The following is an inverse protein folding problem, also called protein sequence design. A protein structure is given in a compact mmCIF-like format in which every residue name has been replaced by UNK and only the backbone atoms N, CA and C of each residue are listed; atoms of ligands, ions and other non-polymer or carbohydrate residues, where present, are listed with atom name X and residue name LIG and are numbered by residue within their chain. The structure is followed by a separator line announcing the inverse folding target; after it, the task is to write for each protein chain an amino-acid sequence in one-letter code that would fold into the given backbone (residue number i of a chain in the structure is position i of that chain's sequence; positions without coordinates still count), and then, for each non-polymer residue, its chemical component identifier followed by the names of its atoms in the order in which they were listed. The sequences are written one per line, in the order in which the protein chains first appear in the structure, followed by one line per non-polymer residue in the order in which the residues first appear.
data_IF_305037391224
#
_entry.id   IF_305037391224
#
_cell.length_a   1.000
_cell.length_b   1.000
_cell.length_c   1.000
_cell.angle_alpha   90.00
_cell.angle_beta   90.00
_cell.angle_gamma   90.00
#
_symmetry.space_group_name_H-M   'P 1'
#
loop_
_entity.id
_entity.type
_entity.pdbx_description
1 polymer ?
#
# COMPACT_ATOMS: atom_id res chain seq x y z
N UNK A 1 -7.03 10.98 3.90
CA UNK A 1 -6.45 9.65 3.63
C UNK A 1 -4.80 9.77 3.43
N UNK A 2 -4.51 8.43 3.93
CA UNK A 2 -3.22 8.17 4.07
C UNK A 2 -1.69 9.26 3.61
N UNK A 3 -1.71 10.43 4.44
CA UNK A 3 -1.00 11.23 3.91
C UNK A 3 0.72 10.91 3.65
N UNK A 4 1.12 11.56 2.65
CA UNK A 4 2.60 11.23 2.24
C UNK A 4 3.13 12.87 1.72
N UNK A 5 4.03 13.30 2.42
CA UNK A 5 4.85 14.37 2.59
C UNK A 5 5.82 14.48 0.86
N UNK A 6 6.08 13.02 0.56
CA UNK A 6 7.00 12.97 -0.48
C UNK A 6 8.16 13.87 -1.33
N UNK A 7 9.00 14.13 -0.28
CA UNK A 7 10.16 14.45 -0.41
C UNK A 7 11.59 13.93 0.64
N UNK A 8 12.29 13.36 0.27
CA UNK A 8 13.63 12.92 1.22
C UNK A 8 14.33 14.06 1.60
N UNK A 9 13.12 15.36 1.46
CA UNK A 9 14.26 16.92 1.11
C UNK A 9 13.48 17.81 1.32
N UNK A 10 12.00 17.27 1.89
CA UNK A 10 11.30 19.16 1.76
C UNK A 10 11.48 18.87 3.30
N UNK A 11 10.78 20.76 3.71
CA UNK A 11 10.69 21.49 4.58
C UNK A 11 9.47 21.83 5.18
N UNK A 12 8.41 21.06 4.50
CA UNK A 12 7.33 21.65 4.56
C UNK A 12 6.61 21.45 6.25
N UNK A 13 5.84 22.64 6.78
CA UNK A 13 5.13 22.11 7.85
C UNK A 13 3.78 21.62 7.60
N UNK A 14 3.72 20.49 7.68
CA UNK A 14 2.16 19.91 7.38
C UNK A 14 1.93 19.50 8.84
N UNK A 15 1.10 20.42 9.35
CA UNK A 15 0.20 20.63 10.53
C UNK A 15 -1.06 20.99 10.11
N UNK A 16 -1.92 20.12 11.04
CA UNK A 16 -3.28 20.18 11.64
C UNK A 16 -3.76 21.46 12.35
N UNK A 17 -4.16 22.59 11.94
CA UNK A 17 -4.31 23.47 12.92
C UNK A 17 -5.24 23.12 14.09
N UNK A 18 -4.68 23.51 15.08
CA UNK A 18 -5.90 23.18 16.52
C UNK A 18 -7.47 23.63 16.35
N UNK A 19 -7.15 24.78 15.71
CA UNK A 19 -9.16 24.98 15.51
C UNK A 19 -9.52 24.30 14.30
N UNK A 20 -9.11 22.97 13.87
CA UNK A 20 -9.67 22.08 12.78
C UNK A 20 -10.87 21.56 14.25
N UNK A 21 -12.45 21.76 13.45
CA UNK A 21 -13.39 20.82 14.58
C UNK A 21 -13.58 19.56 14.23
N UNK A 22 -13.36 18.66 12.76
CA UNK A 22 -13.21 17.55 12.31
C UNK A 22 -12.14 17.24 11.95
N UNK A 23 -11.28 15.80 12.65
CA UNK A 23 -10.18 15.17 11.33
C UNK A 23 -10.67 13.77 10.92
N UNK A 24 -10.57 12.79 10.11
CA UNK A 24 -10.50 11.51 9.92
C UNK A 24 -8.87 11.26 9.35
N UNK A 25 -8.06 11.27 9.56
CA UNK A 25 -6.95 10.17 9.21
C UNK A 25 -6.83 8.40 8.67
N UNK A 26 -7.36 8.26 7.62
CA UNK A 26 -7.33 6.84 7.35
C UNK A 26 -5.85 6.72 6.67
N UNK A 27 -5.12 5.58 7.36
CA UNK A 27 -3.71 4.95 7.00
C UNK A 27 -3.32 3.56 6.55
N UNK A 28 -2.82 3.29 5.71
CA UNK A 28 -2.89 1.98 5.05
C UNK A 28 -2.07 1.07 5.62
N UNK A 29 -2.43 0.13 6.53
CA UNK A 29 -1.07 -0.81 6.94
C UNK A 29 -0.14 -1.77 5.90
N UNK A 30 -0.80 -2.10 4.87
CA UNK A 30 0.31 -2.97 3.39
C UNK A 30 0.60 -1.66 3.01
N UNK A 31 0.57 -0.78 3.25
CA UNK A 31 1.65 0.19 2.55
C UNK A 31 3.21 0.27 2.91
N UNK A 32 4.20 0.01 1.94
CA UNK A 32 5.58 -0.01 2.53
C UNK A 32 6.60 0.59 1.38
N UNK A 33 6.00 0.92 0.32
CA UNK A 33 6.91 1.65 -0.87
C UNK A 33 7.86 2.50 -0.04
N UNK A 34 8.95 2.66 -0.97
CA UNK A 34 10.11 3.56 -0.59
C UNK A 34 9.51 5.26 -0.23
N UNK A 35 9.22 5.39 -1.25
CA UNK A 35 8.25 6.83 -1.55
C UNK A 35 7.01 7.38 -0.70
N UNK A 36 6.93 6.49 -0.40
CA UNK A 36 5.47 6.42 0.55
C UNK A 36 5.65 6.61 1.98
N UNK A 37 6.46 6.98 2.71
CA UNK A 37 5.99 7.18 4.20
C UNK A 37 5.36 8.01 5.00
N UNK A 38 3.77 7.09 5.63
CA UNK A 38 3.38 7.88 5.96
C UNK A 38 3.69 9.18 6.99
N UNK A 39 2.84 10.59 7.17
CA UNK A 39 2.82 11.44 7.78
C UNK A 39 1.75 11.66 8.54
N UNK A 40 1.53 11.07 9.94
CA UNK A 40 1.26 10.78 10.88
C UNK A 40 0.49 12.08 11.52
N UNK A 41 -0.65 12.24 11.71
CA UNK A 41 -1.20 13.49 12.40
C UNK A 41 -1.24 13.19 13.82
N UNK A 42 -0.44 12.28 15.12
CA UNK A 42 0.16 11.97 15.84
C UNK A 42 1.64 11.28 16.20
N UNK A 43 2.10 11.74 17.51
CA UNK A 43 3.30 11.09 17.59
C UNK A 43 3.60 9.47 17.59
N UNK A 44 2.52 9.11 17.97
CA UNK A 44 2.35 7.22 18.51
C UNK A 44 2.09 7.12 16.70
N UNK A 45 1.78 7.83 15.38
CA UNK A 45 1.55 6.55 14.57
C UNK A 45 2.28 6.10 13.84
N UNK A 46 4.18 6.56 14.33
CA UNK A 46 4.92 4.97 13.83
C UNK A 46 4.53 4.01 14.59
N UNK A 47 3.68 3.62 15.48
CA UNK A 47 3.45 2.30 16.08
C UNK A 47 2.08 1.64 15.45
N UNK A 48 1.45 2.37 14.45
CA UNK A 48 -0.09 1.96 13.63
C UNK A 48 -0.68 1.74 14.45
N UNK A 49 -0.74 2.46 15.85
CA UNK A 49 -2.01 2.46 16.90
C UNK A 49 -3.30 3.66 16.34
N UNK A 50 -4.06 3.21 16.72
CA UNK A 50 -5.54 4.04 16.14
C UNK A 50 -5.73 5.01 17.59
N UNK A 51 -5.57 6.04 16.71
CA UNK A 51 -5.55 7.51 18.05
C UNK A 51 -6.58 8.30 17.92
N UNK A 52 -6.94 8.91 18.96
CA UNK A 52 -8.13 9.65 19.20
C UNK A 52 -7.57 11.34 19.91
N UNK A 53 -7.89 12.70 19.58
CA UNK A 53 -7.57 13.71 20.17
C UNK A 53 -9.11 14.19 20.41
N UNK A 54 -9.70 14.61 21.50
CA UNK A 54 -10.75 15.52 21.98
C UNK A 54 -10.67 16.59 22.65
N UNK A 55 -11.13 17.67 22.35
CA UNK A 55 -11.06 19.07 23.01
C UNK A 55 -11.87 20.27 22.65
N UNK A 56 -12.76 20.31 23.43
CA UNK A 56 -14.17 21.05 23.03
C UNK A 56 -14.77 21.23 22.35
N UNK A 57 -15.12 21.31 21.08
CA UNK A 57 -16.07 21.09 19.90
C UNK A 57 -14.71 20.12 18.52
N UNK A 58 -13.81 20.10 19.02
CA UNK A 58 -12.44 19.72 18.06
C UNK A 58 -12.61 18.00 18.24
N UNK A 59 -12.57 17.00 17.57
CA UNK A 59 -12.33 15.88 17.63
C UNK A 59 -11.63 15.26 16.21
N UNK A 60 -10.46 14.73 16.42
CA UNK A 60 -9.43 13.84 15.83
C UNK A 60 -9.26 12.69 15.62
N UNK A 61 -8.99 11.89 14.78
CA UNK A 61 -9.59 10.26 14.46
C UNK A 61 -8.23 10.21 13.65
N UNK A 62 -7.01 9.35 13.93
CA UNK A 62 -6.28 8.49 13.18
C UNK A 62 -6.08 7.32 13.20
N UNK A 63 -6.33 6.29 12.04
CA UNK A 63 -6.95 4.44 12.16
C UNK A 63 -6.08 3.95 11.03
N UNK A 64 -6.03 3.17 11.49
CA UNK A 64 -5.17 2.50 10.79
C UNK A 64 -5.60 1.14 9.89
N UNK A 65 -6.01 1.17 8.51
CA UNK A 65 -6.89 0.00 8.50
C UNK A 65 -5.73 -1.10 7.14
N UNK A 66 -6.10 -2.24 6.85
CA UNK A 66 -6.05 -3.05 5.48
C UNK A 66 -5.83 -2.62 4.21
N UNK A 67 -4.63 -2.93 3.62
CA UNK A 67 -4.45 -2.09 2.52
C UNK A 67 -3.44 -1.33 2.10
N UNK A 68 -3.61 -1.26 0.76
CA UNK A 68 -1.85 -0.15 0.56
C UNK A 68 -2.39 1.34 0.07
N UNK A 69 -1.83 2.18 -0.13
CA UNK A 69 -2.33 3.74 -0.21
C UNK A 69 -3.09 3.92 -1.31
N UNK A 70 -3.24 3.73 -2.27
CA UNK A 70 -4.22 3.48 -3.44
C UNK A 70 -5.73 2.63 -2.97
N UNK A 71 -5.20 1.39 -2.00
CA UNK A 71 -6.62 0.83 -1.72
C UNK A 71 -7.16 1.59 -0.36
N UNK A 72 -6.94 2.11 0.34
CA UNK A 72 -7.09 3.32 1.03
C UNK A 72 -7.95 4.69 0.46
N UNK A 73 -7.09 5.58 -0.48
CA UNK A 73 -7.31 6.62 -1.19
C UNK A 73 -8.40 6.08 -2.79
N UNK A 74 -8.17 4.81 -2.89
CA UNK A 74 -8.85 4.94 -4.23
C UNK A 74 -7.68 5.40 -5.10
N UNK A 75 -8.22 4.46 -6.66
CA UNK A 75 -7.53 4.96 -7.71
C UNK A 75 -6.44 3.89 -8.84
N UNK A 76 -7.02 2.28 -7.86
CA UNK A 76 -6.31 1.00 -8.54
C UNK A 76 -7.89 0.63 -9.46
N UNK A 77 -7.93 0.05 -10.68
CA UNK A 77 -8.12 0.05 -11.59
C UNK A 77 -8.40 -1.70 -11.03
N UNK A 78 -9.62 -2.37 -11.37
CA UNK A 78 -9.97 -3.62 -11.09
C UNK A 78 -9.48 -4.61 -12.20
N UNK A 79 -8.70 -5.72 -11.64
CA UNK A 79 -8.01 -6.16 -12.40
C UNK A 79 -6.88 -8.06 -12.29
N UNK A 80 -6.00 -8.27 -12.84
CA UNK A 80 -4.85 -8.75 -12.62
C UNK A 80 -3.69 -8.23 -12.27
N UNK A 81 -3.00 -8.87 -11.35
CA UNK A 81 -1.68 -8.87 -10.86
C UNK A 81 -0.55 -9.36 -11.06
N UNK A 82 0.23 -9.43 -11.18
CA UNK A 82 1.68 -10.20 -11.64
C UNK A 82 2.84 -9.50 -11.60
N UNK A 83 3.43 -9.70 -10.57
CA UNK A 83 4.28 -8.62 -10.04
C UNK A 83 5.74 -9.44 -9.03
N UNK A 84 6.99 -9.28 -9.57
CA UNK A 84 7.89 -10.10 -8.59
C UNK A 84 8.32 -9.14 -7.06
N UNK A 85 8.76 -10.03 -6.48
CA UNK A 85 8.01 -9.46 -4.81
C UNK A 85 9.65 -9.62 -3.97
N UNK A 86 10.50 -9.92 -4.72
CA UNK A 86 11.74 -9.61 -4.44
C UNK A 86 12.85 -9.67 -5.34
N UNK A 87 14.00 -8.86 -5.47
CA UNK A 87 15.28 -8.89 -6.00
C UNK A 87 15.78 -10.13 -6.39
N UNK A 88 16.72 -10.52 -6.69
CA UNK A 88 17.31 -11.41 -7.87
C UNK A 88 18.38 -11.66 -6.75
N UNK A 89 18.31 -13.17 -6.67
CA UNK A 89 18.84 -14.10 -6.03
C UNK A 89 19.91 -15.43 -6.44
N UNK A 90 21.07 -15.11 -6.11
CA UNK A 90 21.74 -16.58 -6.78
C UNK A 90 21.40 -17.84 -5.85
N UNK A 91 20.64 -18.24 -4.73
CA UNK A 91 20.48 -19.11 -4.00
C UNK A 91 19.23 -19.03 -4.02
N UNK A 92 18.33 -20.48 -4.04
CA UNK A 92 16.86 -20.33 -3.70
C UNK A 92 16.91 -20.34 -2.60
N UNK A 93 17.52 -20.83 -1.29
CA UNK A 93 17.28 -20.73 -0.07
C UNK A 93 17.68 -19.83 0.56
N UNK A 94 18.03 -19.07 0.05
CA UNK A 94 17.95 -16.77 0.15
C UNK A 94 16.94 -16.43 0.28
N UNK A 95 16.46 -16.60 -0.88
CA UNK A 95 15.01 -16.09 -1.45
C UNK A 95 13.94 -16.91 -1.05
N UNK A 96 13.58 -17.76 -0.47
CA UNK A 96 12.56 -18.49 0.67
C UNK A 96 13.07 -17.79 1.54
N UNK A 97 13.88 -17.95 2.31
CA UNK A 97 14.30 -17.10 3.65
C UNK A 97 13.82 -15.22 3.70
N UNK A 98 13.82 -15.18 2.62
CA UNK A 98 13.36 -13.72 2.30
C UNK A 98 11.85 -13.29 2.07
N UNK A 99 11.41 -14.00 1.27
CA UNK A 99 9.95 -14.01 1.40
C UNK A 99 9.19 -14.32 2.51
N UNK A 100 9.62 -15.54 3.48
CA UNK A 100 9.17 -15.59 4.63
C UNK A 100 9.20 -15.18 5.71
N UNK A 101 10.45 -14.26 5.51
CA UNK A 101 10.88 -13.08 6.69
C UNK A 101 9.64 -11.92 6.69
N UNK A 102 9.62 -11.59 5.03
CA UNK A 102 8.54 -10.61 5.05
C UNK A 102 6.52 -11.42 5.09
N UNK A 103 6.76 -12.80 4.92
CA UNK A 103 5.00 -13.11 5.63
C UNK A 103 4.86 -13.16 6.87
N UNK A 104 6.04 -13.44 7.66
CA UNK A 104 6.20 -13.65 8.94
C UNK A 104 6.38 -12.46 10.18
N UNK A 105 7.00 -11.40 9.44
CA UNK A 105 7.60 -9.80 10.35
C UNK A 105 6.73 -8.71 10.58
N UNK A 106 6.07 -8.44 9.59
CA UNK A 106 5.27 -7.63 8.94
C UNK A 106 3.64 -7.56 9.87
N UNK A 107 3.57 -7.05 10.46
CA UNK A 107 2.65 -7.30 11.84
C UNK A 107 1.48 -6.00 11.98
N UNK A 108 0.53 -6.00 11.88
CA UNK A 108 -0.39 -4.82 12.33
C UNK A 108 -0.76 -4.67 13.85
N UNK A 109 -1.22 -3.12 14.69
CA UNK A 109 -1.03 -3.37 16.26
C UNK A 109 -1.57 -4.44 16.53
N UNK A 110 -2.26 -5.71 16.31
CA UNK A 110 -2.82 -6.53 16.84
C UNK A 110 -2.02 -8.10 17.04
N UNK A 111 -0.47 -7.90 16.54
CA UNK A 111 0.16 -8.90 15.89
C UNK A 111 -0.39 -9.92 14.79
N UNK A 112 -0.87 -9.48 14.11
CA UNK A 112 -1.64 -10.47 12.83
C UNK A 112 -0.53 -9.88 11.91
N UNK A 113 -0.19 -11.08 10.61
CA UNK A 113 0.80 -10.57 10.01
C UNK A 113 -0.09 -10.42 8.58
N UNK A 114 0.32 -9.08 8.12
CA UNK A 114 -0.57 -8.40 7.17
C UNK A 114 -0.65 -8.78 5.38
N UNK A 115 0.88 -9.70 5.39
CA UNK A 115 1.14 -10.11 4.27
C UNK A 115 1.18 -11.60 3.78
N UNK A 116 0.74 -12.48 4.76
CA UNK A 116 0.82 -13.97 5.19
C UNK A 116 -0.18 -14.59 3.75
N UNK A 117 -0.77 -14.07 3.81
CA UNK A 117 -1.77 -14.24 3.35
C UNK A 117 -2.11 -14.07 1.59
N UNK A 118 -1.51 -12.80 1.18
CA UNK A 118 -1.58 -12.42 0.12
C UNK A 118 -0.08 -12.89 -0.87
N UNK A 119 0.93 -13.15 -0.42
CA UNK A 119 1.58 -13.79 -0.63
C UNK A 119 2.27 -15.77 -0.64
N UNK A 120 0.95 -16.47 -0.12
CA UNK A 120 1.27 -17.78 0.19
C UNK A 120 1.25 -18.25 -0.79
N UNK A 121 1.32 -18.06 -1.97
CA UNK A 121 1.31 -18.99 -3.39
C UNK A 121 2.36 -18.07 -4.19
N UNK A 122 3.02 -17.79 -3.72
CA UNK A 122 4.07 -17.23 -4.58
C UNK A 122 5.14 -18.54 -5.00
N UNK A 123 5.90 -18.08 -6.38
CA UNK A 123 6.37 -18.88 -7.57
C UNK A 123 7.81 -18.50 -7.26
N UNK A 124 8.70 -19.29 -7.80
CA UNK A 124 9.95 -19.12 -8.19
C UNK A 124 10.24 -18.69 -9.74
N UNK A 125 9.99 -17.71 -10.55
CA UNK A 125 11.11 -17.20 -11.77
C UNK A 125 12.79 -17.76 -11.54
N UNK A 126 13.02 -18.86 -12.06
CA UNK A 126 14.47 -19.37 -12.26
C UNK A 126 15.38 -19.10 -13.53
N UNK A 127 16.11 -18.33 -13.43
CA UNK A 127 16.72 -18.00 -14.48
C UNK A 127 18.52 -18.48 -14.36
N UNK A 128 19.07 -18.65 -15.57
CA UNK A 128 20.10 -19.34 -15.33
C UNK A 128 21.46 -18.80 -13.99
N UNK A 129 21.53 -17.81 -13.71
CA UNK A 129 22.43 -17.41 -13.03
C UNK A 129 22.00 -16.97 -11.57
N UNK A 130 20.58 -16.24 -11.48
CA UNK A 130 19.91 -15.60 -10.48
C UNK A 130 17.88 -16.04 -10.28
N UNK A 131 17.26 -16.17 -9.36
CA UNK A 131 16.02 -16.55 -9.21
C UNK A 131 15.62 -15.72 -8.45
N UNK A 132 14.03 -15.19 -8.40
CA UNK A 132 12.88 -14.07 -8.45
C UNK A 132 12.07 -14.65 -7.69
N UNK A 133 11.15 -14.50 -6.44
CA UNK A 133 10.18 -14.94 -6.31
C UNK A 133 8.77 -13.76 -7.02
N UNK A 134 7.81 -14.00 -7.37
CA UNK A 134 6.68 -13.11 -8.07
C UNK A 134 5.76 -14.08 -7.58
N UNK A 135 4.45 -13.57 -7.71
CA UNK A 135 3.02 -13.37 -7.59
C UNK A 135 2.32 -13.10 -8.77
N UNK A 136 1.41 -13.74 -8.98
CA UNK A 136 0.31 -14.02 -10.20
C UNK A 136 -0.95 -14.19 -9.79
N UNK A 137 -1.82 -13.33 -9.61
CA UNK A 137 -3.00 -13.04 -9.18
C UNK A 137 -4.29 -12.76 -10.47
N UNK A 138 -5.43 -13.82 -10.95
CA UNK A 138 -6.30 -13.24 -11.77
C UNK A 138 -7.26 -11.94 -11.80
N UNK A 139 -7.57 -12.02 -10.48
CA UNK A 139 -7.84 -10.48 -10.16
C UNK A 139 -8.04 -9.96 -8.81
N UNK A 140 -7.97 -8.91 -8.61
CA UNK A 140 -7.40 -7.85 -7.74
C UNK A 140 -8.69 -7.18 -7.56
N UNK A 141 -9.74 -6.77 -6.32
CA UNK A 141 -10.96 -6.10 -6.63
C UNK A 141 -10.20 -4.89 -6.01
N UNK A 142 -11.06 -3.55 -6.54
CA UNK A 142 -10.80 -2.00 -6.06
C UNK A 142 -11.62 -1.46 -4.72
N UNK A 143 -12.88 -2.41 -4.55
CA UNK A 143 -13.92 -2.02 -4.18
C UNK A 143 -13.58 -1.73 -2.34
N UNK A 144 -12.29 -1.68 -1.80
CA UNK A 144 -11.82 -1.68 -0.85
C UNK A 144 -11.86 -0.18 0.17
N UNK A 145 -11.69 0.45 -0.98
CA UNK A 145 -11.36 1.94 -1.26
C UNK A 145 -13.02 2.72 -1.46
N UNK A 146 -14.34 1.87 -1.44
CA UNK A 146 -15.05 2.25 -1.34
C UNK A 146 -16.01 2.42 0.18
N UNK A 147 -15.12 1.51 0.76
CA UNK A 147 -15.26 1.02 2.25
C UNK A 147 -14.59 2.70 3.09
N UNK A 148 -13.94 2.76 3.23
CA UNK A 148 -12.63 3.82 3.70
C UNK A 148 -13.63 5.13 3.34
N UNK A 149 -13.74 5.49 2.19
CA UNK A 149 -14.52 6.77 1.12
C UNK A 149 -15.78 6.73 1.92
N UNK A 150 -16.56 6.29 2.21
CA UNK A 150 -18.00 5.99 2.92
C UNK A 150 -17.63 6.50 4.53
N UNK A 151 -16.34 6.11 5.36
CA UNK A 151 -16.06 6.29 6.99
C UNK A 151 -15.49 8.03 6.37
N UNK A 152 -15.12 8.66 5.06
CA UNK A 152 -14.68 9.84 5.26
C UNK A 152 -15.67 11.00 5.05
N UNK A 153 -16.86 10.36 4.29
CA UNK A 153 -17.57 11.02 4.11
C UNK A 153 -18.97 11.16 5.10
N UNK A 154 -19.10 10.08 5.86
CA UNK A 154 -20.10 10.36 7.31
C UNK A 154 -19.09 11.03 8.02
N UNK A 155 -17.76 10.93 8.27
CA UNK A 155 -16.99 12.14 8.93
C UNK A 155 -17.30 13.85 8.45
N UNK A 156 -17.39 13.63 7.39
CA UNK A 156 -16.84 15.28 6.59
C UNK A 156 -19.07 15.36 6.79
N UNK A 157 -19.59 14.43 6.81
CA UNK A 157 -21.31 14.94 7.04
C UNK A 157 -22.10 15.14 8.23
N UNK A 158 -20.79 14.92 9.68
CA UNK A 158 -21.37 14.46 10.94
C UNK A 158 -22.04 16.07 11.50
N UNK A 159 -21.74 16.70 11.59
CA UNK A 159 -22.28 18.16 11.79
C UNK A 159 -23.29 18.83 10.82
N UNK A 160 -23.01 18.50 9.83
CA UNK A 160 -23.63 19.04 8.57
C UNK A 160 -23.61 18.53 7.28
N UNK A 161 -25.29 18.19 6.59
CA UNK A 161 -24.81 17.50 5.42
C UNK A 161 -24.47 18.12 4.39
N UNK A 162 -23.32 17.93 3.77
CA UNK A 162 -22.21 18.08 2.75
C UNK A 162 -22.45 17.74 1.66
N UNK A 163 -22.64 16.22 1.75
CA UNK A 163 -22.12 15.71 0.48
C UNK A 163 -23.78 14.56 0.45
N UNK A 164 -24.32 14.12 -0.42
CA UNK A 164 -25.02 13.49 -0.29
C UNK A 164 -24.79 11.94 -0.44
N UNK A 165 -25.59 11.40 0.14
CA UNK A 165 -25.62 9.72 0.55
C UNK A 165 -26.29 9.02 -0.19
N UNK A 166 -26.90 9.02 -1.20
CA UNK A 166 -27.84 8.29 -2.01
C UNK A 166 -26.68 7.68 -3.21
N UNK A 167 -26.24 6.69 -2.43
CA UNK A 167 -24.70 6.04 -3.54
C UNK A 167 -25.47 4.69 -4.52
N UNK A 168 -25.08 4.75 -5.90
CA UNK A 168 -25.22 3.73 -6.68
C UNK A 168 -23.89 3.13 -7.13
N UNK A 169 -23.75 2.14 -8.16
CA UNK A 169 -22.45 1.24 -8.51
C UNK A 169 -21.71 2.42 -9.08
N UNK A 170 -21.72 3.27 -9.54
CA UNK A 170 -20.92 4.54 -10.09
C UNK A 170 -20.01 5.11 -8.71
N UNK A 171 -20.43 4.82 -7.78
CA UNK A 171 -19.93 5.43 -6.60
C UNK A 171 -19.21 5.16 -5.61
N UNK A 172 -20.28 4.53 -4.36
CA UNK A 172 -19.91 3.87 -3.03
C UNK A 172 -20.44 2.70 -3.03
N UNK A 173 -20.99 2.04 -3.69
CA UNK A 173 -22.27 0.76 -3.90
C UNK A 173 -21.29 -0.39 -3.63
N UNK A 174 -22.10 -0.81 -3.00
CA UNK A 174 -20.93 -2.39 -2.46
C UNK A 174 -21.49 -3.53 -2.59
N UNK A 175 -22.01 -4.37 -3.75
CA UNK A 175 -22.37 -5.51 -3.57
C UNK A 175 -22.44 -6.57 -2.52
N UNK A 176 -22.98 -6.77 -1.53
CA UNK A 176 -23.45 -7.70 -0.82
C UNK A 176 -23.03 -9.09 -1.67
N UNK A 177 -23.56 -9.55 -3.08
CA UNK A 177 -23.21 -11.07 -3.29
C UNK A 177 -22.14 -11.21 -3.70
N UNK A 178 -21.23 -9.73 -3.87
CA UNK A 178 -19.93 -9.93 -4.27
C UNK A 178 -18.90 -9.99 -3.75
N UNK A 179 -19.27 -9.06 -2.42
CA UNK A 179 -18.50 -8.10 -1.90
C UNK A 179 -18.91 -8.87 -0.20
N UNK A 180 -19.40 -9.99 0.24
CA UNK A 180 -20.22 -9.98 1.82
C UNK A 180 -19.67 -9.68 3.00
N UNK A 181 -18.19 -9.69 2.92
CA UNK A 181 -17.30 -9.74 3.73
C UNK A 181 -16.55 -8.16 3.99
N UNK A 182 -16.87 -7.17 2.64
CA UNK A 182 -16.36 -5.64 2.69
C UNK A 182 -17.86 -5.45 3.21
N UNK A 183 -19.17 -5.40 3.17
CA UNK A 183 -20.29 -5.28 3.82
C UNK A 183 -20.28 -4.98 5.46
N UNK A 184 -19.58 -6.21 5.90
CA UNK A 184 -19.25 -6.76 7.09
C UNK A 184 -18.31 -5.76 8.26
N UNK A 185 -16.72 -5.34 7.29
CA UNK A 185 -15.76 -4.73 7.23
C UNK A 185 -16.56 -3.21 7.65
N UNK A 186 -17.37 -2.82 6.65
CA UNK A 186 -18.07 -1.37 6.44
C UNK A 186 -18.34 -1.23 7.96
N UNK A 187 -19.82 -1.71 8.00
CA UNK A 187 -20.57 -1.94 9.32
C UNK A 187 -19.97 -1.93 10.59
N UNK A 188 -18.61 -2.54 10.67
CA UNK A 188 -17.97 -2.72 12.06
C UNK A 188 -16.91 -1.24 11.85
N UNK A 189 -16.44 -0.75 10.66
CA UNK A 189 -15.73 0.45 10.93
C UNK A 189 -16.48 1.70 11.09
N UNK A 190 -18.04 1.37 10.77
CA UNK A 190 -18.58 2.59 10.48
C UNK A 190 -19.22 2.70 12.27
N UNK A 191 -19.39 1.24 12.99
CA UNK A 191 -19.39 1.96 14.28
C UNK A 191 -18.10 2.03 15.37
N UNK A 192 -17.37 1.50 14.68
CA UNK A 192 -15.63 1.83 15.14
C UNK A 192 -15.68 2.98 15.52
N UNK A 193 -15.55 3.53 13.90
CA UNK A 193 -15.15 5.39 14.05
C UNK A 193 -15.63 6.52 14.73
N UNK A 194 -16.95 5.64 15.45
CA UNK A 194 -17.79 6.96 16.10
C UNK A 194 -17.15 8.01 17.55
N UNK A 195 -16.58 6.38 17.96
CA UNK A 195 -15.61 6.96 19.35
C UNK A 195 -14.53 6.31 19.46
N UNK A 196 -13.99 5.12 18.08
CA UNK A 196 -12.69 4.56 18.60
C UNK A 196 -12.33 3.63 19.83
N UNK A 197 -13.75 3.23 20.02
CA UNK A 197 -14.00 2.19 21.43
C UNK A 197 -13.03 0.82 21.28
N UNK A 198 -11.93 0.29 21.79
CA UNK A 198 -10.96 -0.58 21.53
C UNK A 198 -12.24 -2.09 21.40
N UNK A 199 -13.17 -2.12 22.26
CA UNK A 199 -14.00 -3.43 21.74
C UNK A 199 -15.03 -2.91 21.04
N UNK A 200 -15.28 -2.02 19.85
CA UNK A 200 -15.62 -2.07 18.51
C UNK A 200 -14.64 -2.43 17.23
N UNK A 201 -13.20 -2.35 17.81
CA UNK A 201 -12.22 -2.21 16.88
C UNK A 201 -12.47 -3.41 16.05
N UNK A 202 -12.65 -3.45 14.66
CA UNK A 202 -13.16 -4.44 14.06
C UNK A 202 -11.92 -5.39 13.94
N UNK A 203 -11.81 -6.97 13.88
CA UNK A 203 -11.36 -8.08 13.79
C UNK A 203 -10.95 -7.93 12.50
N UNK A 204 -9.60 -7.54 12.08
CA UNK A 204 -9.30 -7.83 10.39
C UNK A 204 -9.08 -9.54 10.08
N UNK A 205 -9.84 -9.57 9.04
CA UNK A 205 -9.64 -11.02 8.46
C UNK A 205 -8.29 -10.70 7.59
N UNK A 206 -7.32 -11.03 7.08
CA UNK A 206 -6.57 -10.85 6.24
C UNK A 206 -6.23 -12.00 5.00
N UNK A 207 -7.00 -12.80 5.26
CA UNK A 207 -7.29 -14.05 4.20
C UNK A 207 -8.43 -13.80 3.26
N UNK A 208 -9.56 -12.88 4.23
CA UNK A 208 -10.74 -12.08 2.80
C UNK A 208 -10.20 -11.06 2.42
N UNK A 209 -9.01 -10.52 2.68
CA UNK A 209 -8.93 -9.19 2.53
C UNK A 209 -7.79 -9.28 1.54
N UNK A 210 -7.16 -10.66 1.15
CA UNK A 210 -6.39 -10.90 0.00
C UNK A 210 -7.09 -10.24 -1.23
N UNK A 211 -8.42 -10.72 -1.07
CA UNK A 211 -8.91 -10.31 -2.33
C UNK A 211 -9.21 -8.85 -3.13
N UNK A 212 -8.72 -7.87 -1.67
CA UNK A 212 -8.67 -6.65 -2.11
C UNK A 212 -7.34 -5.75 -2.09
N UNK A 213 -6.79 -6.81 -1.31
CA UNK A 213 -4.51 -6.34 -0.95
C UNK A 213 -4.00 -5.87 -2.31
N UNK A 214 -3.65 -4.59 -3.03
CA UNK A 214 -2.80 -4.58 -3.81
C UNK A 214 -1.26 -4.69 -3.49
N UNK A 215 -0.66 -5.52 -4.38
CA UNK A 215 0.67 -5.09 -3.79
C UNK A 215 1.81 -4.16 -4.42
N UNK A 216 1.83 -2.89 -3.90
CA UNK A 216 1.82 -1.47 -4.09
C UNK A 216 3.53 -1.76 -4.05
N UNK A 217 4.53 -2.34 -3.23
CA UNK A 217 5.50 -2.55 -3.09
C UNK A 217 6.14 -3.94 -3.53
N UNK A 218 7.15 -3.77 -5.13
CA UNK A 218 7.35 -4.52 -5.74
C UNK A 218 8.71 -4.30 -6.28
N UNK A 219 8.97 -5.36 -7.63
CA UNK A 219 10.22 -5.74 -8.14
C UNK A 219 10.65 -5.30 -10.04
N UNK A 220 9.34 -4.70 -9.91
CA UNK A 220 8.41 -4.67 -11.34
C UNK A 220 7.82 -5.63 -11.58
N UNK A 221 7.12 -5.98 -12.85
CA UNK A 221 5.72 -6.69 -13.55
C UNK A 221 6.62 -8.02 -14.06
N UNK A 222 5.86 -9.15 -13.90
CA UNK A 222 6.45 -9.88 -14.39
C UNK A 222 5.49 -10.61 -15.78
N UNK A 223 6.65 -9.98 -16.46
CA UNK A 223 6.22 -10.15 -18.19
C UNK A 223 5.54 -11.36 -18.53
N UNK A 224 5.95 -12.55 -18.44
CA UNK A 224 5.63 -13.80 -19.29
C UNK A 224 3.87 -13.67 -19.01
N UNK A 225 3.26 -13.59 -17.75
CA UNK A 225 1.83 -13.42 -17.49
C UNK A 225 0.71 -12.30 -18.42
N UNK A 226 1.79 -10.67 -18.31
CA UNK A 226 1.51 -10.03 -19.75
C UNK A 226 1.34 -10.10 -21.06
N UNK A 227 2.22 -11.38 -21.20
CA UNK A 227 2.19 -11.84 -22.77
C UNK A 227 0.89 -12.47 -23.18
N UNK A 228 0.27 -13.73 -21.46
CA UNK A 228 -1.16 -14.13 -22.13
C UNK A 228 -2.18 -13.38 -22.18
N UNK A 229 -2.51 -12.02 -21.92
CA UNK A 229 -3.91 -11.55 -21.33
C UNK A 229 -3.25 -10.56 -22.47
N UNK A 230 -2.79 -10.53 -23.45
CA UNK A 230 -2.98 -9.62 -24.70
C UNK A 230 -3.83 -9.93 -26.07
N UNK A 231 -4.76 -10.24 -25.57
CA UNK A 231 -6.46 -10.32 -26.31
C UNK A 231 -7.27 -9.57 -25.28
N UNK A 232 -7.49 -8.66 -24.87
CA UNK A 232 -8.42 -7.40 -24.16
C UNK A 232 -7.22 -6.66 -23.71
N UNK A 233 -7.82 -4.93 -24.59
CA UNK A 233 -7.05 -3.49 -24.44
C UNK A 233 -6.39 -3.64 -22.92
N UNK A 234 -5.68 -2.45 -22.96
CA UNK A 234 -5.46 -1.68 -21.72
C UNK A 234 -4.72 -2.67 -20.57
N UNK A 235 -3.17 -2.96 -20.31
CA UNK A 235 -3.25 -3.85 -19.10
C UNK A 235 -3.35 -2.89 -18.06
N UNK A 236 -4.42 -3.40 -16.93
CA UNK A 236 -4.71 -3.01 -16.04
C UNK A 236 -3.34 -2.86 -15.22
N UNK A 237 -3.14 -4.07 -14.70
CA UNK A 237 -1.70 -4.42 -14.30
C UNK A 237 -0.33 -2.58 -14.31
N UNK A 238 -0.56 -2.94 -15.76
CA UNK A 238 0.73 -1.27 -16.27
C UNK A 238 0.17 -0.03 -15.46
N UNK A 239 -1.06 0.38 -15.49
CA UNK A 239 -1.75 1.42 -14.94
C UNK A 239 -1.52 1.23 -13.35
N UNK A 240 -1.97 0.17 -12.81
CA UNK A 240 -1.86 0.44 -11.26
C UNK A 240 -0.69 0.51 -11.04
N UNK A 241 0.50 -0.18 -11.83
CA UNK A 241 2.26 -0.02 -11.65
C UNK A 241 2.64 1.42 -11.61
N UNK A 242 2.06 1.94 -12.71
CA UNK A 242 2.40 3.11 -13.61
C UNK A 242 1.71 4.39 -11.66
N UNK A 243 0.72 3.78 -10.79
CA UNK A 243 0.89 4.57 -9.49
C UNK A 243 1.77 3.91 -8.40
N UNK A 244 2.54 3.11 -8.44
CA UNK A 244 3.66 2.46 -7.50
C UNK A 244 4.79 3.10 -7.87
N UNK A 245 5.44 3.96 -8.66
CA UNK A 245 6.66 4.24 -8.92
C UNK A 245 6.82 5.35 -9.57
N UNK A 246 7.63 6.24 -9.50
CA UNK A 246 7.72 8.28 -9.64
C UNK A 246 8.02 7.72 -10.97
N UNK A 247 7.57 8.56 -11.82
CA UNK A 247 7.40 8.51 -13.41
C UNK A 247 9.21 9.44 -14.22
N UNK A 248 9.77 8.01 -14.04
CA UNK A 248 11.17 8.78 -14.95
C UNK A 248 11.86 7.39 -15.77
N UNK A 249 10.94 6.52 -15.81
CA UNK A 249 11.89 4.93 -16.49
C UNK A 249 11.23 5.43 -18.07
N UNK A 250 12.12 6.02 -19.15
CA UNK A 250 12.46 5.88 -20.14
C UNK A 250 12.57 4.13 -20.88
N UNK A 251 12.36 3.72 -19.91
CA UNK A 251 12.36 2.10 -20.61
C UNK A 251 10.88 1.53 -21.18
N UNK A 252 11.19 2.27 -22.24
CA UNK A 252 10.56 2.26 -23.62
C UNK A 252 11.04 0.92 -24.23
N UNK A 253 10.05 -0.18 -24.09
CA UNK A 253 9.98 -1.11 -25.29
C UNK A 253 10.28 -1.22 -26.31
N UNK A 254 11.83 -2.25 -26.09
CA UNK A 254 12.94 -2.61 -27.27
C UNK A 254 12.14 -4.06 -27.30
N UNK A 255 11.86 -4.24 -28.69
CA UNK A 255 11.14 -5.82 -28.99
C UNK A 255 12.21 -6.89 -29.30
N UNK A 256 13.91 -5.77 -29.02
CA UNK A 256 14.56 -7.12 -29.90
C UNK A 256 16.00 -6.54 -28.94
N UNK A 257 16.14 -7.56 -27.81
CA UNK A 257 18.02 -7.62 -27.44
C UNK A 257 17.70 -9.20 -26.79
N UNK A 258 18.26 -10.37 -27.82
CA UNK A 258 18.62 -11.34 -27.46
C UNK A 258 20.38 -11.34 -26.59
N UNK A 259 20.73 -11.29 -25.43
CA UNK A 259 21.61 -11.86 -24.95
C UNK A 259 22.80 -10.63 -24.60
N UNK A 260 23.03 -10.60 -23.40
CA UNK A 260 23.88 -9.63 -22.76
C UNK A 260 23.06 -8.38 -22.90
N UNK A 261 22.22 -8.17 -21.65
CA UNK A 261 22.36 -6.98 -20.67
C UNK A 261 21.45 -7.25 -19.14
N UNK A 262 22.36 -7.58 -18.18
CA UNK A 262 23.59 -7.53 -17.81
C UNK A 262 24.59 -6.80 -18.09
N UNK A 263 23.96 -5.56 -17.98
CA UNK A 263 24.00 -4.29 -17.81
C UNK A 263 23.79 -4.34 -16.28
N UNK A 264 24.52 -4.61 -15.17
CA UNK A 264 25.21 -3.70 -14.57
C UNK A 264 24.57 -2.43 -14.52
N UNK A 265 23.17 -2.28 -13.49
CA UNK A 265 23.20 -1.01 -13.64
C UNK A 265 24.06 -0.29 -12.89
N UNK A 266 24.70 0.42 -13.83
CA UNK A 266 25.43 1.67 -14.05
C UNK A 266 25.02 2.33 -13.03
N UNK A 267 25.09 2.83 -11.77
CA UNK A 267 24.91 3.78 -10.68
C UNK A 267 24.82 5.09 -11.53
N UNK A 268 23.85 5.23 -12.22
CA UNK A 268 23.44 6.67 -12.80
C UNK A 268 22.12 7.00 -12.86
N UNK A 269 21.45 6.45 -11.56
CA UNK A 269 20.49 7.58 -11.06
C UNK A 269 20.15 6.98 -9.68
N UNK A 270 21.08 7.42 -8.56
CA UNK A 270 21.29 6.71 -7.04
C UNK A 270 20.17 6.85 -6.41
N UNK A 271 19.39 7.36 -6.80
CA UNK A 271 18.47 7.46 -5.56
C UNK A 271 16.90 6.48 -6.35
N UNK A 272 16.61 6.78 -7.44
CA UNK A 272 15.74 5.82 -8.30
C UNK A 272 15.87 4.01 -8.41
N UNK A 273 17.25 3.75 -8.37
CA UNK A 273 17.44 1.85 -8.70
C UNK A 273 17.94 1.75 -6.90
N UNK A 274 17.76 2.60 -6.41
CA UNK A 274 17.66 2.79 -4.33
C UNK A 274 16.61 2.28 -4.17
N UNK A 275 15.63 3.14 -4.64
CA UNK A 275 14.21 2.87 -4.43
C UNK A 275 13.54 1.91 -5.06
N UNK A 276 14.20 1.32 -6.01
CA UNK A 276 13.67 0.05 -6.62
C UNK A 276 14.26 -1.42 -5.38
N UNK A 277 15.49 -1.44 -5.20
CA UNK A 277 16.08 -2.18 -4.24
C UNK A 277 15.39 -2.18 -3.16
N UNK A 278 14.90 -1.11 -2.44
CA UNK A 278 14.11 -0.84 -1.17
C UNK A 278 12.98 -1.32 -1.04
N UNK A 279 11.96 -1.26 -2.15
CA UNK A 279 10.35 -1.35 -2.23
C UNK A 279 10.15 -2.61 -2.03
N UNK A 280 10.39 -3.27 -0.53
CA UNK A 280 10.33 -4.21 0.10
C UNK A 280 8.84 -4.12 0.76
N UNK A 281 8.47 -5.34 0.45
CA UNK A 281 7.05 -5.60 0.71
C UNK A 281 6.95 -5.70 2.68
N UNK A 282 8.03 -5.35 3.50
CA UNK A 282 8.28 -5.40 4.22
C UNK A 282 8.88 -4.29 4.96
N UNK A 283 8.50 -3.21 4.67
CA UNK A 283 9.57 -1.66 4.75
C UNK A 283 8.47 -1.01 6.17
N UNK A 284 8.99 -1.98 7.29
CA UNK A 284 8.33 -1.36 8.44
C UNK A 284 9.46 -0.18 9.01
N UNK A 285 9.85 0.71 8.15
CA UNK A 285 10.77 1.95 8.70
C UNK A 285 9.90 3.00 8.15
N UNK A 286 8.84 2.95 8.92
CA UNK A 286 7.94 4.33 8.99
C UNK A 286 8.26 5.35 9.73
N UNK A 287 9.40 5.37 10.59
CA UNK A 287 9.88 6.52 10.83
C UNK A 287 11.39 6.75 10.30
N UNK A 288 11.26 7.35 9.19
CA UNK A 288 12.41 7.85 8.14
C UNK A 288 12.03 9.46 8.83
N UNK A 289 12.77 9.94 9.94
CA UNK A 289 13.01 10.83 10.31
C UNK A 289 13.73 11.51 8.96
N UNK A 290 13.61 12.74 8.84
CA UNK A 290 14.73 13.98 7.75
C UNK A 290 16.47 13.52 8.01
N UNK A 291 16.19 13.15 9.23
CA UNK A 291 17.35 12.98 9.60
C UNK A 291 18.64 11.52 8.95
N UNK A 292 18.14 11.26 7.50
CA UNK A 292 19.18 10.51 6.77
C UNK A 292 20.04 11.15 6.23
N UNK A 293 20.18 12.50 5.93
CA UNK A 293 20.73 13.64 6.42
C UNK A 293 22.42 13.52 7.35
N UNK A 294 22.35 12.39 8.53
CA UNK A 294 23.47 12.98 9.36
C UNK A 294 24.22 11.25 9.50
N UNK A 295 24.09 10.40 8.77
CA UNK A 295 24.93 9.58 8.19
C UNK A 295 26.07 9.29 7.06
N UNK A 296 25.88 10.87 6.26
CA UNK A 296 27.06 11.17 5.47
C UNK A 296 27.85 12.41 5.93
N UNK A 297 28.00 12.53 6.57
CA UNK A 297 28.76 13.64 7.33
C UNK A 297 29.44 13.74 8.80
N UNK A 298 29.42 12.61 9.36
CA UNK A 298 30.43 11.99 10.76
C UNK A 298 30.95 10.84 10.31
N UNK A 299 31.87 10.68 9.08
CA UNK A 299 32.98 10.14 8.90
C UNK A 299 34.04 10.88 9.32
N UNK A 300 34.47 11.68 10.34
CA UNK A 300 35.70 11.44 11.15
C UNK A 300 36.55 10.20 11.04
#
# INVERSE_FOLDING_TARGET
FDTVESAAFNDYDVAVLPETERVLHICGVNECRYFFPLTGIFEESKDRTDAKWESGNSVWKEIFVPGAHADVGGGYLEGSQSVYISPNFIKNRELYYYVENIRGTALDSEKKKIWNSVLQDYKIDKGDIFSQAYVTRDLVYSDLSKVYGKLMLMETNSEQSVFEEDFDESTFEIHPETHPYLIELSEALENYIKNLSPDLKPDYNYEKLADYTHISANFGLYHPALMMESKSGIPTEIINNGLNVPSHSDDQFNKNQSRLQSEIHHIEDSVVDYAYGTNIPNNDNWSRTILIKENFYNKC
#
